data_IF_578527947289
#
_entry.id   IF_578527947289
#
_cell.length_a   1.000
_cell.length_b   1.000
_cell.length_c   1.000
_cell.angle_alpha   90.00
_cell.angle_beta   90.00
_cell.angle_gamma   90.00
#
_symmetry.space_group_name_H-M   'P 1'
#
loop_
_entity.id
_entity.type
_entity.pdbx_description
1 polymer ?
#
# COMPACT_ATOMS: atom_id res chain seq x y z
N UNK A 1 11.73 1.88 -51.44
CA UNK A 1 10.69 0.94 -51.13
C UNK A 1 10.72 0.51 -50.12
N UNK A 2 11.83 -0.33 -49.85
CA UNK A 2 12.18 -1.01 -48.35
C UNK A 2 12.27 -0.44 -46.95
N UNK A 3 12.78 1.07 -47.13
CA UNK A 3 12.48 1.64 -45.84
C UNK A 3 11.08 2.00 -45.04
N UNK A 4 10.05 2.10 -46.05
CA UNK A 4 8.64 2.86 -45.71
C UNK A 4 8.11 1.27 -45.11
N UNK A 5 8.66 -0.26 -45.15
CA UNK A 5 7.92 -1.21 -44.50
C UNK A 5 8.41 -0.94 -43.02
N UNK A 6 9.91 -0.65 -43.22
CA UNK A 6 10.10 -0.65 -41.61
C UNK A 6 9.81 0.35 -40.72
N UNK A 7 9.72 1.36 -41.22
CA UNK A 7 9.05 2.49 -40.48
C UNK A 7 6.97 2.23 -40.43
N UNK A 8 6.38 1.47 -40.85
CA UNK A 8 5.49 1.25 -40.84
C UNK A 8 5.31 -0.05 -39.74
N UNK A 9 6.14 -0.88 -39.87
CA UNK A 9 6.45 -2.06 -38.65
C UNK A 9 7.02 -1.42 -37.36
N UNK A 10 7.74 -0.33 -37.34
CA UNK A 10 7.35 0.20 -35.80
C UNK A 10 6.88 0.70 -35.33
N UNK A 11 5.53 1.69 -36.41
CA UNK A 11 4.50 1.92 -36.12
C UNK A 11 2.97 1.78 -35.29
N UNK A 12 3.66 0.38 -35.80
CA UNK A 12 2.66 -0.85 -35.25
C UNK A 12 2.85 -1.72 -33.70
N UNK A 13 4.38 -1.99 -33.70
CA UNK A 13 5.08 -2.61 -32.64
C UNK A 13 5.02 -1.03 -31.04
N UNK A 14 5.13 0.39 -31.42
CA UNK A 14 5.04 0.79 -30.42
C UNK A 14 3.53 1.05 -29.48
N UNK A 15 2.73 0.36 -29.92
CA UNK A 15 1.32 0.27 -28.88
C UNK A 15 1.42 -0.46 -27.92
N UNK A 16 2.15 -0.33 -26.72
CA UNK A 16 1.95 -0.75 -25.46
C UNK A 16 0.84 -0.55 -24.41
N UNK A 17 0.04 -1.53 -24.13
CA UNK A 17 -1.10 -1.31 -23.26
C UNK A 17 -0.71 -0.21 -21.96
N UNK A 18 -1.85 0.74 -22.13
CA UNK A 18 -1.05 1.59 -21.01
C UNK A 18 -1.40 0.50 -19.67
N UNK A 19 -0.71 0.64 -18.50
CA UNK A 19 -0.69 0.28 -17.57
C UNK A 19 -2.56 0.28 -16.69
N UNK A 20 -2.43 -1.26 -16.20
CA UNK A 20 -3.76 -1.12 -15.49
C UNK A 20 -4.09 -0.38 -14.01
N UNK A 21 -4.88 0.52 -14.13
CA UNK A 21 -4.85 1.26 -12.90
C UNK A 21 -4.95 1.00 -11.73
N UNK A 22 -4.66 1.15 -10.55
CA UNK A 22 -4.22 0.17 -9.01
C UNK A 22 -6.06 0.37 -8.35
N UNK A 23 -6.47 -0.60 -8.21
CA UNK A 23 -7.70 -0.33 -7.39
C UNK A 23 -7.31 0.34 -5.95
N UNK A 24 -8.38 1.26 -5.98
CA UNK A 24 -8.31 2.30 -4.19
C UNK A 24 -8.19 1.30 -3.03
N UNK A 25 -7.40 1.61 -2.61
CA UNK A 25 -7.01 1.08 -1.27
C UNK A 25 -7.85 1.54 -0.11
N UNK A 26 -8.80 0.79 0.65
CA UNK A 26 -9.34 1.26 1.55
C UNK A 26 -9.09 2.01 2.82
N UNK A 27 -9.38 3.15 3.01
CA UNK A 27 -8.51 4.06 4.27
C UNK A 27 -10.01 4.39 5.08
N UNK A 28 -9.83 4.44 6.52
CA UNK A 28 -10.85 5.00 7.49
C UNK A 28 -11.95 5.79 6.83
N UNK A 29 -11.54 6.97 6.03
CA UNK A 29 -12.49 8.11 5.83
C UNK A 29 -13.37 7.45 4.89
N UNK A 30 -13.12 6.71 3.76
CA UNK A 30 -13.30 5.62 2.70
C UNK A 30 -14.58 4.47 3.14
N UNK A 31 -14.30 3.79 4.03
CA UNK A 31 -15.37 3.06 4.84
C UNK A 31 -15.25 3.03 6.21
N UNK A 32 -15.58 4.36 6.47
CA UNK A 32 -15.96 4.65 7.98
C UNK A 32 -16.66 3.23 8.74
N UNK A 33 -17.36 2.86 8.60
CA UNK A 33 -18.18 1.39 9.04
C UNK A 33 -17.20 0.46 9.11
N UNK A 34 -15.90 0.26 8.41
CA UNK A 34 -15.29 -1.17 8.35
C UNK A 34 -13.82 -0.17 9.18
N UNK A 35 -14.20 -1.03 10.65
CA UNK A 35 -13.46 -0.85 11.62
C UNK A 35 -12.95 0.04 12.06
N UNK A 36 -13.70 -0.16 13.70
CA UNK A 36 -12.93 0.95 14.74
C UNK A 36 -12.56 -0.28 15.45
N UNK A 37 -12.08 -1.48 15.09
CA UNK A 37 -11.93 -2.56 16.94
C UNK A 37 -11.19 -3.62 16.24
N UNK A 38 -9.96 -2.91 15.48
CA UNK A 38 -8.57 -3.53 15.64
C UNK A 38 -8.05 -3.39 17.05
N UNK A 39 -7.05 -4.84 16.84
CA UNK A 39 -6.53 -5.05 18.40
C UNK A 39 -5.52 -3.53 18.23
N UNK A 40 -4.85 -3.54 17.48
CA UNK A 40 -4.41 -1.76 17.73
C UNK A 40 -5.62 -0.73 18.22
N UNK A 41 -6.22 -0.62 17.90
CA UNK A 41 -7.13 0.45 18.51
C UNK A 41 -8.09 0.33 19.64
N UNK A 42 -7.63 -1.08 20.16
CA UNK A 42 -8.58 -1.44 21.42
C UNK A 42 -7.43 -1.91 22.55
N UNK A 43 -6.13 -1.12 22.11
CA UNK A 43 -4.49 -0.43 22.91
C UNK A 43 -4.30 -2.27 23.23
N UNK A 44 -4.92 -3.37 22.56
CA UNK A 44 -4.47 -4.61 22.86
C UNK A 44 -2.74 -4.97 22.51
N UNK A 45 -2.39 -4.20 21.83
CA UNK A 45 -0.81 -4.16 20.87
C UNK A 45 0.22 -2.93 22.27
N UNK A 46 1.28 -3.24 22.21
CA UNK A 46 2.31 -2.04 22.46
C UNK A 46 2.71 -2.04 21.11
N UNK A 47 3.53 -0.50 21.09
CA UNK A 47 4.29 -0.07 19.80
C UNK A 47 5.19 -1.15 19.37
N UNK A 48 6.23 -1.73 20.43
CA UNK A 48 6.95 -3.03 20.34
C UNK A 48 6.25 -4.09 19.63
N UNK A 49 5.05 -4.54 20.12
CA UNK A 49 4.20 -5.73 19.41
C UNK A 49 3.80 -5.18 17.49
N UNK A 50 3.58 -4.16 17.22
CA UNK A 50 3.58 -3.86 16.10
C UNK A 50 4.34 -3.60 15.51
N UNK A 51 5.99 -3.71 15.76
CA UNK A 51 7.24 -3.37 15.24
C UNK A 51 7.63 -4.53 14.83
N UNK A 52 7.74 -5.83 16.11
CA UNK A 52 7.82 -7.31 15.69
C UNK A 52 6.47 -7.88 14.76
N UNK A 53 5.19 -7.30 14.45
CA UNK A 53 4.94 -7.74 13.81
C UNK A 53 4.65 -7.86 12.24
N UNK A 54 5.18 -6.11 12.10
CA UNK A 54 5.42 -5.80 10.77
C UNK A 54 6.86 -6.41 10.48
N UNK A 55 7.98 -6.80 11.30
CA UNK A 55 9.25 -7.22 10.45
C UNK A 55 8.99 -8.69 9.70
N UNK A 56 8.28 -9.16 10.39
CA UNK A 56 7.55 -10.60 9.60
C UNK A 56 7.04 -10.75 7.95
N UNK A 57 7.50 -9.53 7.86
CA UNK A 57 6.62 -8.99 6.57
C UNK A 57 4.68 -9.23 6.16
N UNK A 58 4.13 -9.02 6.86
CA UNK A 58 2.79 -9.90 6.86
C UNK A 58 1.99 -9.22 5.66
N UNK A 59 1.11 -9.97 4.97
CA UNK A 59 0.11 -9.57 3.90
C UNK A 59 -0.47 -8.46 4.55
N UNK A 60 -1.18 -7.46 3.44
CA UNK A 60 -1.82 -6.50 3.25
C UNK A 60 -3.14 -6.23 4.21
N UNK A 61 -3.56 -8.30 3.95
CA UNK A 61 -5.00 -8.02 4.78
C UNK A 61 -4.60 -8.45 6.33
N UNK A 62 -3.33 -9.08 6.94
CA UNK A 62 -2.97 -8.96 8.04
C UNK A 62 -3.21 -7.96 8.19
N UNK A 63 -2.08 -6.50 8.31
CA UNK A 63 -2.22 -5.55 8.52
C UNK A 63 -3.20 -4.90 8.93
N UNK A 64 -4.28 -4.80 8.13
CA UNK A 64 -5.86 -4.27 8.00
C UNK A 64 -5.96 -5.26 9.24
N UNK A 65 -6.03 -6.41 9.32
CA UNK A 65 -6.22 -7.40 10.70
C UNK A 65 -6.22 -6.97 11.97
N UNK A 66 -4.90 -6.89 12.18
CA UNK A 66 -3.52 -6.23 12.91
C UNK A 66 -3.68 -4.51 13.09
N UNK A 67 -3.76 -3.91 12.72
CA UNK A 67 -4.09 -2.52 12.95
C UNK A 67 -5.34 -1.88 12.35
N UNK A 68 -6.20 -2.21 11.40
CA UNK A 68 -6.99 -1.71 11.16
C UNK A 68 -6.78 -0.82 9.57
N UNK A 69 -8.20 -0.09 9.37
CA UNK A 69 -7.33 0.40 8.16
C UNK A 69 -6.60 1.89 8.05
N UNK A 70 -5.67 2.10 7.09
CA UNK A 70 -5.22 3.36 7.62
C UNK A 70 -5.87 4.94 7.24
N UNK A 71 -5.35 5.78 7.86
CA UNK A 71 -5.74 6.95 7.43
C UNK A 71 -5.56 7.88 6.57
N UNK A 72 -4.58 7.57 6.08
CA UNK A 72 -4.53 7.75 4.35
C UNK A 72 -3.70 6.84 3.63
N UNK A 73 -3.28 6.49 2.12
CA UNK A 73 -2.98 5.98 1.41
C UNK A 73 -1.70 6.91 0.53
N UNK A 74 -0.67 6.67 0.38
CA UNK A 74 0.13 7.32 -0.79
C UNK A 74 0.53 5.99 -1.83
N UNK A 75 0.14 6.44 -3.01
CA UNK A 75 0.76 5.40 -3.93
C UNK A 75 1.62 5.80 -4.81
N UNK A 76 2.61 5.01 -4.43
CA UNK A 76 3.72 5.53 -5.58
C UNK A 76 3.67 5.79 -7.22
N UNK A 77 4.54 6.81 -7.91
CA UNK A 77 4.07 7.13 -9.35
C UNK A 77 4.30 5.75 -10.16
N UNK A 78 5.69 5.19 -9.50
CA UNK A 78 5.29 3.73 -10.64
C UNK A 78 4.98 2.63 -10.47
N UNK A 79 4.00 2.69 -9.22
CA UNK A 79 2.95 1.20 -8.61
C UNK A 79 3.61 0.35 -8.24
N UNK A 80 4.86 0.34 -7.70
CA UNK A 80 5.46 -0.90 -7.32
C UNK A 80 5.19 -0.95 -5.98
N UNK A 81 4.78 0.14 -5.37
CA UNK A 81 5.01 0.36 -3.84
C UNK A 81 2.98 1.01 -3.34
N UNK A 82 3.15 1.08 -1.99
CA UNK A 82 2.02 1.92 -1.31
C UNK A 82 2.55 1.96 -0.03
N UNK A 83 2.13 3.33 0.20
CA UNK A 83 2.60 3.89 1.92
C UNK A 83 0.98 3.78 2.88
N UNK A 84 1.03 3.24 3.62
CA UNK A 84 -0.36 3.02 5.09
C UNK A 84 0.56 4.31 5.65
N UNK A 85 -0.51 5.38 6.07
CA UNK A 85 -0.44 6.42 7.43
C UNK A 85 -1.54 5.90 8.13
N UNK A 86 -0.75 5.97 9.49
CA UNK A 86 -1.32 5.49 10.82
C UNK A 86 -1.03 6.58 11.78
N UNK A 87 -2.06 7.36 11.88
CA UNK A 87 -2.10 7.91 13.05
C UNK A 87 -2.01 7.51 14.54
N UNK A 88 -1.14 8.11 15.33
CA UNK A 88 -0.59 7.51 16.54
C UNK A 88 -0.93 8.80 17.50
N UNK A 89 -1.93 8.64 18.53
CA UNK A 89 -2.60 9.98 19.17
C UNK A 89 -1.71 9.99 20.42
N UNK A 90 -1.20 9.02 20.70
CA UNK A 90 -0.33 9.14 21.50
C UNK A 90 0.91 9.78 21.36
N UNK A 91 1.75 9.59 20.10
CA UNK A 91 2.69 10.32 20.10
C UNK A 91 2.83 11.68 18.95
N UNK A 92 1.25 11.61 18.78
CA UNK A 92 0.98 13.01 18.13
C UNK A 92 1.54 12.96 16.64
N UNK A 93 1.96 11.59 15.81
CA UNK A 93 2.60 11.30 14.44
C UNK A 93 1.97 10.46 14.08
N UNK A 94 2.19 10.62 12.92
CA UNK A 94 2.03 9.19 12.13
C UNK A 94 3.24 8.43 11.42
N UNK A 95 2.90 7.23 11.98
CA UNK A 95 3.35 6.01 11.66
C UNK A 95 3.29 5.36 10.47
N UNK A 96 4.14 4.30 9.40
CA UNK A 96 4.08 4.52 7.83
C UNK A 96 4.86 2.58 7.65
N UNK A 97 3.27 2.02 6.73
CA UNK A 97 3.73 0.71 6.74
C UNK A 97 3.85 1.15 5.01
N UNK A 98 4.96 0.18 4.48
CA UNK A 98 4.76 0.13 2.95
C UNK A 98 4.26 -1.01 2.35
N UNK A 99 3.61 -1.32 1.81
CA UNK A 99 2.92 -2.86 0.73
C UNK A 99 3.96 -2.77 -1.05
N UNK A 100 4.74 -3.62 -0.96
CA UNK A 100 4.90 -4.45 -2.48
C UNK A 100 2.92 -4.20 -3.08
N UNK A 101 3.14 -3.54 -4.37
CA UNK A 101 1.66 -3.58 -4.67
C UNK A 101 1.73 -5.19 -5.46
N UNK A 102 2.43 -5.93 -6.24
CA UNK A 102 2.52 -7.22 -6.91
C UNK A 102 2.29 -8.61 -5.28
N UNK A 103 3.33 -8.25 -4.71
CA UNK A 103 3.44 -9.13 -3.19
C UNK A 103 2.34 -9.23 -2.41
N UNK A 104 1.88 -7.81 -2.18
CA UNK A 104 0.32 -8.00 -1.21
C UNK A 104 1.06 -8.13 0.06
N UNK A 105 2.51 -7.85 0.48
CA UNK A 105 3.10 -7.92 1.52
C UNK A 105 3.71 -6.29 2.04
N UNK A 106 4.17 -6.55 2.95
CA UNK A 106 5.22 -5.16 3.82
C UNK A 106 6.28 -5.46 3.49
N UNK A 107 6.94 -4.49 2.63
CA UNK A 107 8.10 -4.65 2.06
C UNK A 107 9.64 -3.44 2.91
N UNK A 108 8.28 -2.42 4.20
CA UNK A 108 9.11 -1.63 4.74
C UNK A 108 8.20 -0.80 5.83
N UNK A 109 8.52 -0.42 6.33
CA UNK A 109 7.82 0.16 7.73
C UNK A 109 8.72 1.42 8.71
N UNK A 110 8.12 2.34 9.03
CA UNK A 110 8.39 3.16 10.34
C UNK A 110 7.64 3.16 11.40
N UNK A 111 7.97 2.46 12.72
CA UNK A 111 6.82 2.53 13.43
C UNK A 111 7.58 2.62 14.89
N UNK A 112 7.29 3.88 15.71
CA UNK A 112 7.95 4.37 16.68
C UNK A 112 6.48 4.47 18.10
#
# INVERSE_FOLDING_TARGET
MQFYYIIILMLIISCTKPPTPLAPTPTKLSHPSLDISSPLSRGMLTQYDVWEFLKEEPKETEVFGILGLPDSVWVADSQQYKVFYYFIESLDDYNSVEIDVNLKKVNGFEWD
#
